data_IF_177662224474
#
_entry.id   IF_177662224474
#
_cell.length_a   1.000
_cell.length_b   1.000
_cell.length_c   1.000
_cell.angle_alpha   90.00
_cell.angle_beta   90.00
_cell.angle_gamma   90.00
#
_symmetry.space_group_name_H-M   'P 1'
#
loop_
_entity.id
_entity.type
_entity.pdbx_description
1 polymer ?
#
# COMPACT_ATOMS: atom_id res chain seq x y z
N UNK A 1 -8.66 33.60 -20.82
CA UNK A 1 -7.80 34.04 -19.91
C UNK A 1 -8.68 33.35 -18.57
N UNK A 2 -9.69 32.81 -18.26
CA UNK A 2 -10.13 32.20 -17.09
C UNK A 2 -10.08 30.80 -17.18
N UNK A 3 -9.70 30.33 -18.21
CA UNK A 3 -9.50 28.87 -17.79
C UNK A 3 -8.20 28.48 -17.31
N UNK A 4 -7.27 29.00 -17.02
CA UNK A 4 -6.12 29.18 -16.46
C UNK A 4 -5.82 29.85 -15.22
N UNK A 5 -6.49 30.34 -14.39
CA UNK A 5 -6.79 30.76 -12.90
C UNK A 5 -7.51 29.61 -12.22
N UNK A 6 -8.73 29.28 -12.54
CA UNK A 6 -9.40 28.19 -12.44
C UNK A 6 -8.07 26.90 -12.19
N UNK A 7 -7.45 26.23 -13.36
CA UNK A 7 -6.87 25.09 -13.26
C UNK A 7 -5.46 25.57 -12.09
N UNK A 8 -5.14 26.87 -11.90
CA UNK A 8 -3.74 26.66 -11.77
C UNK A 8 -4.78 26.87 -9.69
N UNK A 9 -5.54 27.21 -9.10
CA UNK A 9 -6.11 27.15 -7.83
C UNK A 9 -6.44 25.89 -7.63
N UNK A 10 -6.94 24.18 -8.55
CA UNK A 10 -6.87 23.52 -8.36
C UNK A 10 -5.76 22.24 -8.22
N UNK A 11 -4.74 22.91 -9.08
CA UNK A 11 -3.75 22.36 -8.89
C UNK A 11 -2.57 23.13 -7.24
N UNK A 12 -2.97 24.57 -7.12
CA UNK A 12 -2.12 24.80 -5.99
C UNK A 12 -2.73 24.05 -5.02
N UNK A 13 -4.22 23.95 -4.63
CA UNK A 13 -5.03 23.43 -3.69
C UNK A 13 -4.46 22.14 -3.65
N UNK A 14 -4.70 21.40 -4.62
CA UNK A 14 -3.82 19.72 -4.29
C UNK A 14 -2.79 19.23 -3.89
N UNK A 15 -1.71 20.41 -4.13
CA UNK A 15 -0.36 20.51 -3.80
C UNK A 15 -0.29 21.12 -2.02
N UNK A 16 -1.17 21.76 -1.87
CA UNK A 16 -1.32 22.53 -0.51
C UNK A 16 -1.71 20.90 0.59
N UNK A 17 -2.53 20.72 0.12
CA UNK A 17 -2.90 19.42 0.49
C UNK A 17 -2.32 18.71 0.88
N UNK A 18 -1.79 17.46 -0.27
CA UNK A 18 -0.73 16.90 -0.02
C UNK A 18 1.06 16.96 0.28
N UNK A 19 1.04 17.82 0.66
CA UNK A 19 2.40 18.53 1.38
C UNK A 19 1.96 19.05 3.12
N UNK A 20 0.55 19.42 3.60
CA UNK A 20 0.51 19.11 4.59
C UNK A 20 0.16 17.73 5.15
N UNK A 21 -0.60 16.87 4.53
CA UNK A 21 -0.85 15.35 4.68
C UNK A 21 1.05 14.76 5.04
N UNK A 22 2.21 14.81 4.21
CA UNK A 22 3.13 14.69 4.27
C UNK A 22 3.88 15.23 5.11
N UNK A 23 3.59 16.46 5.70
CA UNK A 23 4.26 16.84 7.33
C UNK A 23 3.82 16.25 8.10
N UNK A 24 2.09 16.28 8.51
CA UNK A 24 1.74 15.47 9.70
C UNK A 24 2.32 13.58 9.25
N UNK A 25 2.09 13.14 8.66
CA UNK A 25 2.27 11.56 8.53
C UNK A 25 3.33 11.26 8.80
N UNK A 26 4.51 12.21 8.73
CA UNK A 26 5.86 11.78 8.32
C UNK A 26 5.88 12.07 10.09
N UNK A 27 5.52 13.45 10.54
CA UNK A 27 5.58 13.88 12.10
C UNK A 27 5.07 12.71 13.03
N UNK A 28 3.91 12.34 12.80
CA UNK A 28 3.37 10.98 13.46
C UNK A 28 3.99 9.78 13.22
N UNK A 29 4.45 9.20 12.03
CA UNK A 29 5.09 8.27 11.91
C UNK A 29 6.53 8.20 13.16
N UNK A 30 7.32 9.53 13.18
CA UNK A 30 8.59 9.58 13.85
C UNK A 30 8.36 9.59 15.38
N UNK A 31 7.13 9.77 15.88
CA UNK A 31 6.36 9.64 17.43
C UNK A 31 6.30 8.09 17.47
N UNK A 32 5.17 7.49 16.26
CA UNK A 32 4.67 6.83 16.42
C UNK A 32 5.66 5.23 16.57
N UNK A 33 6.75 5.42 16.05
CA UNK A 33 8.27 4.58 16.07
C UNK A 33 8.56 4.61 17.26
N UNK A 34 8.44 5.85 17.83
CA UNK A 34 9.23 5.99 19.93
C UNK A 34 8.09 4.99 20.38
N UNK A 35 6.84 5.56 20.11
CA UNK A 35 5.69 4.69 21.45
C UNK A 35 5.69 3.45 20.71
N UNK A 36 6.05 2.84 19.76
CA UNK A 36 6.67 1.08 19.52
C UNK A 36 7.64 0.25 19.88
N UNK A 37 8.58 1.22 19.92
CA UNK A 37 9.76 0.87 20.81
C UNK A 37 9.65 0.59 22.57
N UNK A 38 8.70 1.43 23.27
CA UNK A 38 8.49 1.73 24.41
C UNK A 38 7.66 0.53 24.65
N UNK A 39 6.36 0.64 23.65
CA UNK A 39 5.78 -1.04 23.87
C UNK A 39 5.96 -2.21 23.99
N UNK A 40 6.87 -2.54 23.03
CA UNK A 40 7.27 -3.74 22.39
C UNK A 40 8.69 -4.30 22.78
N UNK A 41 9.55 -3.07 23.62
CA UNK A 41 10.75 -3.29 24.13
C UNK A 41 11.98 -3.59 23.04
N UNK A 42 13.47 -3.39 22.96
CA UNK A 42 14.23 -3.70 21.99
C UNK A 42 14.20 -4.73 21.23
N UNK A 43 13.55 -5.97 22.12
CA UNK A 43 13.97 -7.19 21.56
C UNK A 43 13.09 -7.09 20.45
N UNK A 44 11.44 -6.99 20.47
CA UNK A 44 10.69 -7.72 20.23
C UNK A 44 10.28 -6.03 18.83
N UNK A 45 10.84 -5.33 18.72
CA UNK A 45 11.08 -3.79 17.99
C UNK A 45 11.96 -4.59 17.13
N UNK A 46 13.09 -4.89 17.18
CA UNK A 46 14.35 -5.59 16.58
C UNK A 46 13.57 -6.70 15.46
N UNK A 47 12.86 -7.49 16.16
CA UNK A 47 12.10 -8.72 14.83
C UNK A 47 11.49 -8.02 14.46
N UNK A 48 10.18 -7.37 14.68
CA UNK A 48 9.48 -6.34 14.08
C UNK A 48 10.29 -5.59 12.71
N UNK A 49 11.45 -4.96 12.98
CA UNK A 49 12.02 -3.93 12.28
C UNK A 49 12.72 -4.73 11.24
N UNK A 50 13.54 -5.99 11.55
CA UNK A 50 14.08 -7.06 10.62
C UNK A 50 12.83 -7.40 9.52
N UNK A 51 11.97 -8.55 10.21
CA UNK A 51 10.82 -9.04 9.40
C UNK A 51 10.26 -7.66 8.41
N UNK A 52 9.71 -7.10 8.94
CA UNK A 52 9.05 -5.61 7.98
C UNK A 52 9.90 -5.39 7.02
N UNK A 53 11.39 -4.93 7.51
CA UNK A 53 12.07 -4.55 6.75
C UNK A 53 12.63 -5.53 5.47
N UNK A 54 12.64 -6.69 5.54
CA UNK A 54 12.97 -7.54 4.46
C UNK A 54 11.78 -7.67 3.36
N UNK A 55 10.53 -7.57 4.35
CA UNK A 55 9.34 -7.92 3.28
C UNK A 55 9.27 -6.21 2.55
N UNK A 56 9.77 -5.52 3.38
CA UNK A 56 9.33 -4.24 2.51
C UNK A 56 10.35 -4.05 1.16
N UNK A 57 11.61 -4.66 1.48
CA UNK A 57 12.54 -4.65 -0.01
C UNK A 57 11.35 -5.22 -1.02
N UNK A 58 10.52 -6.08 -1.25
CA UNK A 58 9.68 -6.32 -2.33
C UNK A 58 8.99 -4.96 -2.49
N UNK A 59 8.45 -4.04 -1.82
CA UNK A 59 7.80 -2.54 -1.68
C UNK A 59 8.81 -1.84 -3.38
N UNK A 60 9.91 -1.88 -3.79
CA UNK A 60 10.25 -1.37 -4.61
C UNK A 60 9.63 -1.54 -5.86
N UNK A 61 9.16 -2.76 -6.12
CA UNK A 61 8.26 -3.06 -7.31
C UNK A 61 7.11 -2.73 -7.61
N UNK A 62 6.93 -2.22 -6.54
CA UNK A 62 5.35 -1.14 -6.28
C UNK A 62 5.34 -0.08 -6.75
N UNK A 63 6.38 0.71 -6.78
CA UNK A 63 6.34 1.84 -6.82
C UNK A 63 6.59 2.66 -8.50
N UNK A 64 7.09 1.23 -9.35
CA UNK A 64 7.48 2.13 -10.48
C UNK A 64 6.01 1.27 -11.20
N UNK A 65 5.21 0.08 -11.04
CA UNK A 65 3.91 -0.38 -11.41
C UNK A 65 3.00 0.39 -11.27
N UNK A 66 2.50 1.41 -9.84
CA UNK A 66 2.08 2.11 -10.08
C UNK A 66 2.07 3.55 -10.38
N UNK A 67 3.10 3.95 -11.01
CA UNK A 67 3.29 5.52 -11.27
C UNK A 67 3.06 4.75 -12.93
N UNK A 68 3.26 3.51 -13.60
CA UNK A 68 3.17 3.33 -14.99
C UNK A 68 1.33 2.75 -15.02
N UNK A 69 1.10 2.39 -13.77
CA UNK A 69 -0.71 2.45 -14.06
C UNK A 69 -1.38 3.61 -14.02
N UNK A 70 -0.85 4.96 -12.94
CA UNK A 70 -1.30 6.19 -12.92
C UNK A 70 -1.17 6.89 -14.54
N UNK A 71 0.08 6.46 -14.81
CA UNK A 71 0.47 7.39 -16.80
C UNK A 71 -0.84 6.67 -17.63
N UNK A 72 -1.07 5.09 -17.59
CA UNK A 72 -2.21 4.64 -18.62
C UNK A 72 -3.47 5.49 -18.33
N UNK A 73 -3.45 5.72 -16.51
CA UNK A 73 -5.36 6.27 -16.54
C UNK A 73 -5.27 7.66 -16.76
N UNK A 74 -4.25 7.98 -16.50
CA UNK A 74 -4.50 9.44 -17.21
C UNK A 74 -4.20 9.78 -18.41
N UNK A 75 -3.59 8.97 -19.37
CA UNK A 75 -3.47 9.14 -20.46
C UNK A 75 -4.99 8.66 -20.74
N UNK A 76 -5.34 7.61 -20.82
CA UNK A 76 -7.00 7.44 -21.42
C UNK A 76 -8.04 8.33 -20.30
N UNK A 77 -8.13 9.04 -19.53
CA UNK A 77 -8.84 9.84 -18.87
C UNK A 77 -8.66 11.07 -20.55
N UNK A 78 -7.61 11.71 -20.19
CA UNK A 78 -6.99 12.42 -21.50
C UNK A 78 -7.76 12.72 -22.57
N UNK A 79 -7.52 11.34 -23.15
CA UNK A 79 -7.67 11.29 -24.84
C UNK A 79 -8.82 10.79 -25.21
N UNK A 80 -9.77 9.49 -24.27
CA UNK A 80 -11.11 9.40 -24.69
C UNK A 80 -12.01 9.90 -23.71
N UNK A 81 -11.89 10.17 -22.14
CA UNK A 81 -12.75 10.46 -21.27
C UNK A 81 -12.53 9.30 -20.37
N UNK A 82 -14.08 9.37 -19.34
CA UNK A 82 -14.03 8.45 -18.50
C UNK A 82 -14.41 7.40 -18.35
N UNK A 83 -15.26 6.68 -19.67
CA UNK A 83 -15.40 5.57 -20.42
C UNK A 83 -14.25 4.50 -20.67
N UNK A 84 -13.28 4.84 -20.83
CA UNK A 84 -12.26 4.53 -21.51
C UNK A 84 -11.04 3.61 -20.76
N UNK A 85 -11.20 3.64 -19.41
CA UNK A 85 -10.24 3.57 -18.18
C UNK A 85 -10.85 2.09 -17.74
N UNK A 86 -11.44 0.95 -18.28
CA UNK A 86 -12.21 -0.35 -17.87
C UNK A 86 -10.98 -0.74 -18.32
N UNK A 87 -10.93 -1.30 -19.53
CA UNK A 87 -9.72 -1.61 -20.04
C UNK A 87 -8.08 -2.07 -19.10
N UNK A 88 -7.83 -0.62 -18.79
CA UNK A 88 -6.34 -0.23 -17.72
C UNK A 88 -6.48 -0.75 -17.03
N UNK A 89 -7.82 -0.70 -16.03
CA UNK A 89 -7.95 -0.76 -14.62
C UNK A 89 -8.01 -2.92 -14.83
N UNK A 90 -8.79 -3.63 -15.92
CA UNK A 90 -8.51 -4.95 -15.80
C UNK A 90 -7.27 -5.36 -15.92
N UNK A 91 -6.55 -4.86 -16.79
CA UNK A 91 -4.94 -5.11 -17.05
C UNK A 91 -4.58 -4.64 -15.83
N UNK A 92 -4.81 -3.74 -15.24
CA UNK A 92 -3.47 -3.57 -14.08
C UNK A 92 -4.55 -4.49 -12.77
N UNK A 93 -5.46 -4.51 -12.59
CA UNK A 93 -5.78 -5.86 -11.23
C UNK A 93 -5.01 -7.14 -11.76
N UNK A 94 -5.22 -7.21 -12.84
CA UNK A 94 -4.12 -8.67 -13.43
C UNK A 94 -2.46 -8.41 -12.97
N UNK A 95 -2.25 -7.67 -13.65
CA UNK A 95 -0.76 -7.05 -13.74
C UNK A 95 -0.34 -7.37 -11.42
N UNK A 96 -1.20 -6.56 -10.74
CA UNK A 96 -1.07 -6.60 -9.80
C UNK A 96 -1.62 -7.80 -9.08
N UNK A 97 -2.08 -8.69 -9.39
CA UNK A 97 -2.55 -10.09 -8.95
C UNK A 97 -1.41 -10.96 -9.16
N UNK A 98 -1.09 -10.29 -10.40
CA UNK A 98 -0.04 -11.95 -10.74
C UNK A 98 1.70 -11.12 -10.58
N UNK A 99 1.87 -10.03 -9.73
CA UNK A 99 2.88 -9.26 -8.84
C UNK A 99 2.13 -9.94 -7.39
N UNK A 100 1.45 -9.77 -6.58
CA UNK A 100 1.40 -10.30 -5.49
C UNK A 100 1.47 -12.10 -5.71
N UNK A 101 1.30 -12.81 -6.48
CA UNK A 101 1.57 -13.94 -6.58
C UNK A 101 2.56 -14.40 -6.56
N UNK A 102 3.26 -13.78 -7.63
CA UNK A 102 5.24 -13.94 -7.36
C UNK A 102 5.87 -13.52 -6.15
N UNK A 103 5.50 -12.09 -5.51
CA UNK A 103 5.96 -11.96 -4.18
C UNK A 103 5.76 -12.54 -3.23
N UNK A 104 4.56 -13.25 -3.25
CA UNK A 104 3.75 -14.36 -1.81
C UNK A 104 5.07 -15.60 -2.29
N UNK A 105 5.19 -16.24 -3.34
CA UNK A 105 5.91 -17.25 -3.41
C UNK A 105 7.65 -17.04 -3.17
N UNK A 106 7.92 -15.83 -3.41
CA UNK A 106 9.61 -15.50 -2.92
C UNK A 106 9.66 -15.53 -1.75
N UNK A 107 8.47 -14.40 -1.21
CA UNK A 107 8.19 -14.59 0.57
C UNK A 107 8.29 -15.87 1.47
N UNK A 108 7.26 -16.88 0.52
CA UNK A 108 7.26 -18.24 1.16
C UNK A 108 8.12 -19.34 1.01
N UNK A 109 9.04 -18.78 -0.16
CA UNK A 109 10.36 -19.77 -0.18
C UNK A 109 11.81 -18.96 0.56
N UNK A 110 11.89 -17.67 -0.25
CA UNK A 110 13.15 -17.25 0.16
C UNK A 110 13.10 -16.72 1.72
N UNK A 111 11.94 -16.08 1.95
CA UNK A 111 11.71 -15.35 2.77
C UNK A 111 11.34 -16.13 4.19
N UNK A 112 11.03 -17.51 4.32
CA UNK A 112 11.08 -18.18 5.21
C UNK A 112 12.13 -19.02 5.23
N UNK A 113 13.10 -19.13 4.12
CA UNK A 113 14.50 -19.63 4.24
C UNK A 113 14.99 -18.74 5.41
N UNK A 114 15.32 -17.90 4.84
CA UNK A 114 16.06 -16.35 5.33
C UNK A 114 15.60 -16.67 7.04
N UNK A 115 14.17 -16.61 7.14
CA UNK A 115 13.81 -16.26 8.31
C UNK A 115 14.24 -17.75 9.54
N UNK A 116 14.42 -19.12 8.70
CA UNK A 116 14.78 -20.41 9.81
C UNK A 116 16.28 -20.11 9.96
N UNK A 117 17.18 -19.68 8.78
CA UNK A 117 18.41 -19.83 8.61
C UNK A 117 19.63 -18.52 8.90
N UNK A 118 18.79 -17.56 8.57
CA UNK A 118 19.68 -16.27 9.02
C UNK A 118 19.19 -15.27 9.64
N UNK A 119 18.32 -15.06 10.06
CA UNK A 119 17.64 -14.18 11.11
C UNK A 119 18.04 -14.84 12.41
N UNK A 120 18.64 -14.23 13.41
CA UNK A 120 18.98 -14.32 14.44
C UNK A 120 17.90 -13.84 15.37
N UNK A 121 17.16 -14.93 15.97
CA UNK A 121 15.86 -14.65 16.75
C UNK A 121 16.02 -15.71 17.74
N UNK A 122 15.64 -15.15 19.25
CA UNK A 122 15.76 -16.49 20.36
C UNK A 122 14.52 -16.94 20.18
N UNK A 123 15.47 -18.89 20.84
CA UNK A 123 13.87 -19.26 20.35
C UNK A 123 13.06 -19.52 20.81
N UNK A 124 12.84 -18.49 22.00
CA UNK A 124 11.50 -18.27 22.69
C UNK A 124 10.34 -17.58 22.04
N UNK A 125 11.01 -16.60 21.11
CA UNK A 125 10.56 -15.45 20.39
C UNK A 125 10.10 -16.08 19.09
N UNK A 126 10.77 -17.43 18.44
CA UNK A 126 10.42 -17.94 17.04
C UNK A 126 9.03 -18.18 16.76
N UNK A 127 8.25 -18.65 17.44
CA UNK A 127 6.85 -18.71 16.98
C UNK A 127 6.20 -17.65 16.90
N UNK A 128 6.32 -16.67 17.52
CA UNK A 128 5.77 -15.17 17.20
C UNK A 128 6.39 -14.99 15.96
N UNK A 129 7.66 -14.60 15.59
CA UNK A 129 8.46 -14.32 14.49
C UNK A 129 7.94 -14.83 13.73
N UNK A 130 7.61 -16.11 13.33
CA UNK A 130 6.77 -16.70 12.17
C UNK A 130 5.93 -16.17 12.11
N UNK A 131 5.06 -16.18 12.53
CA UNK A 131 3.43 -15.14 12.72
C UNK A 131 3.29 -13.78 12.31
N UNK A 132 4.60 -13.42 13.15
CA UNK A 132 4.57 -11.87 12.69
C UNK A 132 5.10 -11.94 10.66
N UNK A 133 5.67 -12.87 10.73
CA UNK A 133 6.37 -12.88 9.32
C UNK A 133 4.98 -12.76 8.24
N UNK A 134 4.19 -14.17 8.48
CA UNK A 134 3.12 -14.15 7.88
C UNK A 134 2.06 -12.86 8.14
N UNK A 135 1.53 -12.00 8.95
CA UNK A 135 0.70 -11.26 9.10
C UNK A 135 1.60 -9.81 7.99
N UNK A 136 2.69 -9.62 8.19
CA UNK A 136 3.81 -9.08 6.97
C UNK A 136 3.42 -9.51 6.04
N UNK A 137 3.65 -10.70 5.05
CA UNK A 137 3.59 -11.33 4.24
C UNK A 137 1.90 -10.98 3.42
N UNK A 138 1.04 -11.04 4.39
CA UNK A 138 -0.14 -10.98 4.09
C UNK A 138 -0.44 -8.77 3.98
N UNK A 139 0.04 -8.42 5.04
CA UNK A 139 -0.29 -7.06 4.42
C UNK A 139 0.38 -6.84 3.50
N UNK A 140 1.93 -6.96 2.78
CA UNK A 140 2.02 -6.66 1.77
C UNK A 140 1.71 -6.91 0.42
N UNK A 141 0.71 -8.17 0.62
CA UNK A 141 0.14 -8.68 -0.79
C UNK A 141 -1.14 -7.66 -0.71
N UNK A 142 -2.02 -7.44 0.36
CA UNK A 142 -3.00 -6.07 0.43
C UNK A 142 -2.86 -4.99 0.06
N UNK A 143 -1.38 -4.43 0.17
CA UNK A 143 -0.97 -3.09 -0.14
C UNK A 143 -0.88 -3.06 -1.96
N UNK A 144 -0.10 -4.15 -2.28
CA UNK A 144 0.18 -4.51 -3.99
C UNK A 144 -1.35 -4.25 -4.17
N UNK A 145 -2.24 -4.85 -4.31
CA UNK A 145 -3.68 -5.40 -4.50
C UNK A 145 -4.47 -4.02 -4.74
N UNK A 146 -4.27 -2.99 -3.79
CA UNK A 146 -4.46 -1.65 -3.43
C UNK A 146 -4.02 -0.92 -4.78
N UNK A 147 -3.11 -0.92 -5.25
CA UNK A 147 -2.17 0.11 -5.81
C UNK A 147 -3.28 0.05 -7.17
N UNK A 148 -4.12 -0.43 -7.89
CA UNK A 148 -5.03 -0.11 -9.22
C UNK A 148 -6.30 0.84 -8.68
N UNK A 149 -6.74 0.98 -7.49
CA UNK A 149 -7.63 1.67 -6.87
C UNK A 149 -7.19 2.69 -6.19
N UNK A 150 -5.61 3.12 -5.87
CA UNK A 150 -5.10 3.93 -5.26
C UNK A 150 -4.64 5.06 -6.91
N UNK A 151 -4.12 4.51 -7.86
CA UNK A 151 -3.64 5.14 -8.44
C UNK A 151 -5.02 5.56 -9.70
N UNK A 152 -6.41 5.13 -9.56
CA UNK A 152 -7.63 5.50 -10.16
C UNK A 152 -7.70 6.83 -9.33
N UNK A 153 -8.16 6.82 -7.68
CA UNK A 153 -8.62 8.27 -7.36
C UNK A 153 -7.71 9.03 -7.49
N UNK A 154 -5.64 8.70 -7.49
CA UNK A 154 -5.00 10.14 -8.08
C UNK A 154 -4.93 10.46 -9.45
N UNK A 155 -5.59 9.61 -10.19
CA UNK A 155 -6.24 10.50 -11.89
C UNK A 155 -7.11 10.78 -11.85
N UNK A 156 -8.19 10.62 -10.91
CA UNK A 156 -9.39 11.04 -11.01
C UNK A 156 -9.45 12.18 -9.78
N UNK A 157 -8.38 12.42 -9.56
CA UNK A 157 -7.94 13.89 -8.85
C UNK A 157 -8.30 14.04 -7.55
N UNK A 158 -8.65 13.26 -7.24
CA UNK A 158 -9.60 12.97 -5.59
C UNK A 158 -8.32 13.15 -4.95
N UNK A 159 -7.34 13.70 -4.54
CA UNK A 159 -6.62 13.98 -3.93
C UNK A 159 -7.12 14.49 -2.13
N UNK A 160 -7.75 14.88 -1.83
CA UNK A 160 -8.77 15.12 -0.65
C UNK A 160 -8.88 13.91 -0.06
N UNK A 161 -9.43 13.22 -1.05
CA UNK A 161 -9.93 11.42 -0.20
C UNK A 161 -8.79 10.45 -0.36
N UNK A 162 -7.55 10.97 -0.77
CA UNK A 162 -6.27 10.49 -0.71
C UNK A 162 -5.57 10.90 0.72
N UNK A 163 -5.96 11.91 1.11
CA UNK A 163 -5.07 12.74 1.97
C UNK A 163 -6.01 12.25 3.36
N UNK A 164 -7.46 12.05 2.86
CA UNK A 164 -8.05 11.37 4.64
C UNK A 164 -7.77 9.98 4.85
N UNK A 165 -7.20 9.38 3.41
CA UNK A 165 -7.04 7.93 3.97
C UNK A 165 -5.58 7.57 4.49
N UNK A 166 -4.46 8.63 4.23
CA UNK A 166 -3.28 8.28 4.76
C UNK A 166 -3.34 9.50 6.18
N UNK A 167 -3.98 9.75 6.52
CA UNK A 167 -3.49 10.57 8.20
C UNK A 167 -4.53 9.75 8.53
N UNK A 168 -5.81 9.05 8.14
CA UNK A 168 -6.38 8.34 9.12
C UNK A 168 -5.70 6.87 8.72
N UNK A 169 -4.37 6.15 8.51
CA UNK A 169 -3.57 5.25 8.63
C UNK A 169 -2.78 5.45 9.07
N UNK A 170 -2.05 6.54 9.21
CA UNK A 170 -0.82 6.65 10.39
C UNK A 170 -1.26 7.06 11.68
N UNK A 171 -3.08 7.69 11.72
CA UNK A 171 -3.75 7.82 13.10
C UNK A 171 -3.93 6.46 13.66
N UNK A 172 -4.72 5.83 13.02
CA UNK A 172 -4.98 4.39 13.33
C UNK A 172 -3.56 3.35 14.00
N UNK A 173 -2.09 3.22 13.12
CA UNK A 173 -1.00 3.13 13.44
C UNK A 173 -0.61 3.36 14.38
N UNK A 174 -1.16 4.96 15.49
CA UNK A 174 -0.13 5.01 16.73
C UNK A 174 -1.64 4.45 17.33
N UNK A 175 -2.96 4.35 17.03
CA UNK A 175 -3.24 3.89 18.19
C UNK A 175 -3.50 2.42 18.59
N UNK A 176 -3.16 1.52 17.54
CA UNK A 176 -2.94 0.52 17.84
C UNK A 176 -1.23 0.54 18.55
N UNK A 177 -0.31 1.25 18.23
CA UNK A 177 0.65 1.85 19.43
C UNK A 177 0.45 2.05 21.18
N UNK A 178 0.10 2.46 21.16
CA UNK A 178 -0.63 3.33 22.33
C UNK A 178 -1.58 2.27 23.03
N UNK A 179 -2.00 1.51 22.04
CA UNK A 179 -3.24 0.69 23.34
C UNK A 179 -2.28 -1.07 23.58
N UNK A 180 -1.19 -1.11 22.50
CA UNK A 180 -0.36 -2.52 22.77
C UNK A 180 0.07 -2.93 24.41
N UNK A 181 0.53 -1.47 25.32
CA UNK A 181 0.84 -1.85 26.43
C UNK A 181 -0.28 -2.03 27.44
N UNK A 182 -1.34 -2.18 26.96
CA UNK A 182 -2.89 -2.70 27.86
C UNK A 182 -3.05 -3.91 27.49
N UNK A 183 -2.43 -3.99 26.69
CA UNK A 183 -2.70 -5.90 25.90
C UNK A 183 -2.07 -7.03 27.20
N UNK A 184 -2.68 -8.05 27.40
CA UNK A 184 -2.40 -8.89 28.35
C UNK A 184 -1.73 -10.40 27.93
N UNK A 185 -2.06 -10.33 26.65
CA UNK A 185 -1.00 -11.42 25.53
C UNK A 185 0.33 -11.02 24.42
N UNK A 186 0.39 -11.42 24.27
CA UNK A 186 1.75 -11.42 23.63
C UNK A 186 1.91 -10.11 22.66
N UNK A 187 2.43 -9.05 22.63
CA UNK A 187 2.31 -7.94 22.53
C UNK A 187 2.74 -7.73 21.44
N UNK A 188 4.04 -8.20 20.66
CA UNK A 188 4.66 -8.74 19.16
C UNK A 188 3.75 -9.00 18.29
N UNK A 189 2.91 -10.18 18.84
CA UNK A 189 1.63 -10.95 17.93
C UNK A 189 0.41 -10.19 17.52
N UNK A 190 -0.04 -9.61 18.66
CA UNK A 190 -1.04 -8.75 18.85
C UNK A 190 -0.70 -7.62 17.86
N UNK A 191 0.49 -6.76 17.60
CA UNK A 191 1.04 -5.75 16.86
C UNK A 191 1.22 -6.19 15.35
N UNK A 192 1.39 -7.26 15.45
CA UNK A 192 1.37 -7.87 14.23
C UNK A 192 -0.46 -7.88 13.50
N UNK A 193 -1.05 -8.49 14.26
CA UNK A 193 -2.13 -8.90 13.58
C UNK A 193 -2.99 -7.38 13.77
N UNK A 194 -3.22 -6.71 14.49
CA UNK A 194 -3.98 -5.21 14.46
C UNK A 194 -3.03 -4.63 13.08
N UNK A 195 -1.87 -4.78 12.70
CA UNK A 195 -1.29 -3.81 11.72
C UNK A 195 -2.02 -4.76 10.47
N UNK A 196 -2.05 -6.17 9.88
CA UNK A 196 -2.77 -6.45 9.12
C UNK A 196 -4.09 -5.89 9.23
N UNK A 197 -4.88 -5.88 10.44
CA UNK A 197 -6.30 -5.68 10.29
C UNK A 197 -6.40 -3.76 9.65
N UNK A 198 -5.42 -3.52 10.05
CA UNK A 198 -5.16 -1.52 9.43
C UNK A 198 -4.69 -2.49 8.05
N UNK A 199 -4.62 -2.46 7.55
CA UNK A 199 -3.96 -2.95 5.98
C UNK A 199 -5.39 -3.32 5.66
N UNK A 200 -6.35 -4.16 5.83
CA UNK A 200 -7.60 -4.59 5.99
C UNK A 200 -8.32 -3.44 5.69
N UNK A 201 -8.19 -2.56 6.76
CA UNK A 201 -9.79 -1.33 6.86
C UNK A 201 -9.12 -0.49 5.78
N UNK A 202 -7.68 0.07 5.54
CA UNK A 202 -7.62 1.09 4.57
C UNK A 202 -7.36 0.20 3.21
N UNK A 203 -7.61 -0.94 3.15
CA UNK A 203 -7.28 -1.84 1.37
C UNK A 203 -9.17 -1.53 0.97
N UNK A 204 -10.04 -1.80 2.38
CA UNK A 204 -11.41 -1.63 1.91
C UNK A 204 -11.61 -0.09 1.65
N UNK A 205 -11.16 0.56 2.40
CA UNK A 205 -11.57 2.37 2.26
C UNK A 205 -11.61 2.30 0.59
N UNK A 206 -10.40 2.18 0.66
CA UNK A 206 -9.85 2.14 -1.15
C UNK A 206 -11.08 1.85 -2.03
N UNK A 207 -10.71 0.26 -1.98
CA UNK A 207 -11.91 -0.43 -2.82
C UNK A 207 -13.71 -0.20 -2.86
N UNK A 208 -14.14 0.16 -1.51
CA UNK A 208 -15.20 0.87 -1.42
C UNK A 208 -15.66 2.12 -1.95
N UNK A 209 -14.99 3.14 -2.05
CA UNK A 209 -14.67 4.69 -2.62
C UNK A 209 -14.72 4.71 -3.73
N UNK A 210 -13.61 3.95 -4.56
CA UNK A 210 -13.93 3.16 -6.27
C UNK A 210 -15.20 2.67 -6.66
N UNK A 211 -15.89 1.42 -5.70
CA UNK A 211 -17.00 1.05 -6.43
C UNK A 211 -17.99 2.07 -6.40
N UNK A 212 -18.04 2.87 -5.62
CA UNK A 212 -19.44 3.85 -5.28
C UNK A 212 -19.39 5.22 -6.06
N UNK A 213 -18.16 5.54 -6.34
CA UNK A 213 -17.92 6.79 -7.10
C UNK A 213 -17.54 6.75 -8.59
N UNK A 214 -16.64 5.61 -8.84
CA UNK A 214 -16.42 5.38 -10.47
C UNK A 214 -17.06 4.02 -11.04
N UNK A 215 -17.90 4.71 -11.98
CA UNK A 215 -18.64 3.48 -12.47
C UNK A 215 -18.30 2.84 -13.55
N UNK A 216 -17.00 3.63 -13.56
CA UNK A 216 -16.52 2.93 -15.14
C UNK A 216 -14.74 2.03 -14.95
N UNK A 217 -14.94 1.89 -12.95
CA UNK A 217 -13.96 0.79 -12.60
C UNK A 217 -14.92 -0.89 -12.65
N UNK A 218 -15.19 -1.47 -13.56
CA UNK A 218 -16.07 -2.34 -13.57
C UNK A 218 -15.14 -3.58 -14.19
N UNK A 219 -15.17 -5.23 -13.44
CA UNK A 219 -14.11 -6.07 -14.12
C UNK A 219 -14.83 -6.48 -15.50
N UNK A 220 -14.09 -6.72 -16.71
CA UNK A 220 -14.57 -7.07 -17.98
C UNK A 220 -13.94 -8.72 -18.25
N UNK A 221 -14.64 -8.81 -18.61
CA UNK A 221 -13.94 -10.75 -19.13
C UNK A 221 -13.22 -10.42 -20.51
N UNK A 222 -13.10 -9.36 -21.39
CA UNK A 222 -12.59 -9.01 -22.51
C UNK A 222 -10.83 -8.19 -21.76
N UNK A 223 -9.71 -9.22 -21.80
CA UNK A 223 -8.78 -8.98 -21.99
C UNK A 223 -8.07 -8.23 -23.05
N UNK A 224 -7.78 -7.08 -23.13
CA UNK A 224 -6.44 -6.43 -23.71
C UNK A 224 -5.27 -6.95 -23.77
N UNK A 225 -5.27 -7.64 -24.56
CA UNK A 225 -3.22 -8.43 -24.30
C UNK A 225 -2.51 -7.45 -24.79
N UNK A 226 -2.62 -6.46 -26.26
CA UNK A 226 -1.96 -5.15 -26.00
C UNK A 226 -1.78 -4.50 -25.72
N UNK A 227 -2.86 -4.00 -24.56
CA UNK A 227 -2.45 -2.85 -23.55
C UNK A 227 -1.71 -3.73 -22.28
N UNK A 228 -2.26 -4.62 -22.06
CA UNK A 228 -1.60 -5.36 -20.78
C UNK A 228 0.00 -5.69 -21.16
N UNK A 229 0.68 -6.27 -22.73
CA UNK A 229 1.91 -6.03 -22.73
C UNK A 229 2.60 -4.13 -22.74
N UNK A 230 1.91 -3.67 -22.99
CA UNK A 230 2.60 -2.52 -23.48
C UNK A 230 2.81 -1.67 -22.01
N UNK A 231 2.03 -2.14 -20.84
CA UNK A 231 1.86 -2.01 -19.43
C UNK A 231 3.13 -2.21 -18.75
N UNK A 232 2.95 -3.48 -18.77
CA UNK A 232 4.20 -4.25 -18.30
C UNK A 232 5.68 -4.55 -19.00
N UNK A 233 5.78 -3.63 -20.41
CA UNK A 233 7.16 -3.34 -21.03
C UNK A 233 7.29 -1.95 -20.43
N UNK A 234 6.58 -1.06 -20.64
CA UNK A 234 6.92 0.35 -20.00
C UNK A 234 7.12 0.19 -18.05
N UNK A 235 6.82 -0.30 -17.55
CA UNK A 235 7.08 -0.93 -16.40
C UNK A 235 8.23 -1.43 -15.94
N UNK A 236 8.52 -2.16 -16.78
CA UNK A 236 10.07 -2.87 -16.82
C UNK A 236 11.10 -2.14 -16.95
N UNK A 237 10.53 -0.98 -18.07
CA UNK A 237 11.82 0.00 -18.28
C UNK A 237 12.11 0.33 -17.05
N UNK A 238 11.32 1.15 -16.65
CA UNK A 238 11.47 2.21 -15.77
C UNK A 238 11.52 1.62 -14.03
N UNK A 239 12.05 0.46 -14.07
CA UNK A 239 12.86 -0.82 -13.13
C UNK A 239 14.35 -0.22 -13.50
#
# INVERSE_FOLDING_TARGET
MSDNSTNNKRIAKNTFFLTIRMIFVTLVYIYTSRVILNALGVVDYGIYNVIGGFVSMFGFLNLSLANGIQRFYNYELGAKGTGAITPVYNAALIIQGVLALVILLLLESVGLWYLYSKMVIPVERFHIAFWLFQFSVLTSLLTIIQIPFQAAIMSYEKMDFYAIVSIFDVLLNLFIALAIPFVSLDKLLIFGLLTLIRAVVIFCMYFLFCKRNFTALKIQDKLDKVLLREMLSFSGWNM
#
